data_IF_669703207119
#
_entry.id   IF_669703207119
#
_cell.length_a   1.000
_cell.length_b   1.000
_cell.length_c   1.000
_cell.angle_alpha   90.00
_cell.angle_beta   90.00
_cell.angle_gamma   90.00
#
_symmetry.space_group_name_H-M   'P 1'
#
loop_
_entity.id
_entity.type
_entity.pdbx_description
1 polymer ?
#
# COMPACT_ATOMS: atom_id res chain seq x y z
N UNK A 1 0.39 -20.79 -9.77
CA UNK A 1 0.13 -20.66 -8.38
C UNK A 1 1.24 -19.83 -7.41
N UNK A 2 2.80 -19.99 -7.67
CA UNK A 2 3.04 -19.02 -6.61
C UNK A 2 3.48 -18.14 -7.10
N UNK A 3 4.30 -17.79 -8.86
CA UNK A 3 3.87 -16.87 -9.51
C UNK A 3 3.16 -15.87 -9.31
N UNK A 4 1.61 -16.45 -9.66
CA UNK A 4 0.19 -15.47 -9.01
C UNK A 4 -0.06 -14.80 -7.86
N UNK A 5 0.19 -15.68 -6.56
CA UNK A 5 0.57 -15.16 -5.71
C UNK A 5 1.47 -13.93 -5.60
N UNK A 6 2.43 -14.01 -6.08
CA UNK A 6 3.76 -13.16 -5.70
C UNK A 6 3.24 -11.65 -6.58
N UNK A 7 2.49 -11.65 -8.04
CA UNK A 7 1.48 -10.76 -9.01
C UNK A 7 1.00 -10.26 -7.93
N UNK A 8 0.01 -10.94 -7.57
CA UNK A 8 -1.39 -10.57 -6.63
C UNK A 8 -0.61 -9.37 -5.61
N UNK A 9 0.11 -9.88 -4.69
CA UNK A 9 0.82 -9.35 -3.74
C UNK A 9 1.46 -8.02 -4.24
N UNK A 10 1.82 -8.22 -5.28
CA UNK A 10 2.74 -6.66 -5.81
C UNK A 10 1.79 -5.54 -6.30
N UNK A 11 0.86 -6.45 -6.81
CA UNK A 11 -0.69 -5.28 -7.32
C UNK A 11 -1.05 -4.99 -6.31
N UNK A 12 -1.48 -5.54 -5.05
CA UNK A 12 -1.96 -5.22 -3.62
C UNK A 12 -1.51 -4.65 -3.35
N UNK A 13 0.06 -4.21 -3.00
CA UNK A 13 0.80 -3.72 -1.81
C UNK A 13 0.70 -1.89 -2.90
N UNK A 14 0.53 -1.76 -4.21
CA UNK A 14 0.39 -0.77 -5.10
C UNK A 14 -0.93 -0.10 -4.63
N UNK A 15 -1.86 -0.94 -4.41
CA UNK A 15 -3.17 -0.81 -4.12
C UNK A 15 -3.22 -0.10 -3.14
N UNK A 16 -2.78 -0.63 -2.07
CA UNK A 16 -2.91 -0.38 -0.97
C UNK A 16 -1.99 1.15 -0.46
N UNK A 17 -0.82 1.62 -1.28
CA UNK A 17 -0.28 2.36 -1.06
C UNK A 17 -1.21 3.51 -1.55
N UNK A 18 -1.90 3.24 -2.69
CA UNK A 18 -2.38 4.23 -3.46
C UNK A 18 -3.78 4.73 -2.04
N UNK A 19 -4.39 4.04 -1.72
CA UNK A 19 -5.74 4.30 -1.08
C UNK A 19 -5.67 5.00 -0.01
N UNK A 20 -3.93 4.57 0.49
CA UNK A 20 -3.56 5.07 1.87
C UNK A 20 -2.50 6.75 1.49
N UNK A 21 -2.58 6.89 0.62
CA UNK A 21 -2.28 8.35 0.13
C UNK A 21 -3.40 8.93 0.12
N UNK A 22 -4.28 8.64 -0.86
CA UNK A 22 -5.85 9.03 -0.70
C UNK A 22 -6.73 9.65 0.54
N UNK A 23 -8.16 10.21 0.31
CA UNK A 23 -9.14 10.34 1.47
C UNK A 23 -10.06 9.21 1.68
N UNK A 24 -9.93 8.28 0.39
CA UNK A 24 -10.66 7.62 0.78
C UNK A 24 -9.80 6.12 1.86
N UNK A 25 -9.03 6.47 2.48
CA UNK A 25 -7.74 5.75 3.58
C UNK A 25 -8.49 4.57 4.16
N UNK A 26 -9.79 4.86 4.84
CA UNK A 26 -10.42 4.54 5.90
C UNK A 26 -10.92 2.89 5.50
N UNK A 27 -11.43 3.09 4.16
CA UNK A 27 -11.88 1.86 3.12
C UNK A 27 -10.76 0.90 2.98
N UNK A 28 -9.53 1.07 2.86
CA UNK A 28 -8.55 0.56 2.49
C UNK A 28 -8.21 -0.34 3.97
N UNK A 29 -7.96 0.66 5.03
CA UNK A 29 -7.65 0.27 5.93
C UNK A 29 -8.61 -0.17 6.42
N UNK A 30 -9.73 -0.96 7.00
CA UNK A 30 -10.64 -1.65 7.45
C UNK A 30 -10.90 -2.61 6.21
N UNK A 31 -10.44 -2.98 4.86
CA UNK A 31 -10.57 -4.12 3.77
C UNK A 31 -9.16 -5.14 4.35
N UNK A 32 -7.96 -4.45 4.71
CA UNK A 32 -6.86 -4.99 5.00
C UNK A 32 -6.71 -5.45 6.38
N UNK A 33 -7.56 -4.82 7.57
CA UNK A 33 -7.58 -5.09 8.98
C UNK A 33 -8.91 -6.60 8.92
N UNK A 34 -9.86 -6.33 8.27
CA UNK A 34 -10.56 -7.61 7.90
C UNK A 34 -9.68 -8.33 7.48
N UNK A 35 -9.10 -8.53 6.71
CA UNK A 35 -8.13 -9.85 6.20
C UNK A 35 -7.17 -10.30 7.51
N UNK A 36 -6.73 -9.48 7.89
CA UNK A 36 -5.55 -10.12 8.93
C UNK A 36 -6.34 -10.19 10.36
N UNK A 37 -7.62 -9.82 10.85
CA UNK A 37 -8.57 -10.10 11.52
C UNK A 37 -9.23 -11.93 11.36
N UNK A 38 -8.95 -12.28 10.27
CA UNK A 38 -9.67 -13.45 10.31
C UNK A 38 -8.35 -14.68 10.56
N UNK A 39 -7.01 -14.52 10.34
CA UNK A 39 -5.95 -15.10 10.00
C UNK A 39 -5.29 -15.41 11.50
N UNK A 40 -4.86 -13.97 11.45
CA UNK A 40 -4.29 -13.56 12.64
C UNK A 40 -4.75 -12.34 13.75
N UNK A 41 -5.64 -12.19 14.96
CA UNK A 41 -6.62 -11.41 15.30
C UNK A 41 -5.70 -10.58 16.19
N UNK A 42 -4.36 -11.32 16.69
CA UNK A 42 -3.99 -10.64 17.67
C UNK A 42 -2.58 -9.87 16.68
N UNK A 43 -2.86 -10.06 15.64
CA UNK A 43 -1.79 -8.98 14.98
C UNK A 43 -2.56 -7.73 14.34
N UNK A 44 -3.61 -7.23 14.32
CA UNK A 44 -4.69 -6.53 13.98
C UNK A 44 -4.47 -5.12 14.42
N UNK A 45 -4.06 -5.12 15.72
CA UNK A 45 -3.49 -3.62 16.15
C UNK A 45 -2.48 -3.32 15.50
N UNK A 46 -1.34 -3.76 15.32
CA UNK A 46 -0.07 -3.60 14.60
C UNK A 46 -0.47 -2.92 13.84
N UNK A 47 -1.28 -4.07 12.64
CA UNK A 47 -1.45 -3.81 11.27
C UNK A 47 -1.75 -2.25 10.90
N UNK A 48 -3.22 -1.86 11.69
CA UNK A 48 -3.91 -0.94 11.85
C UNK A 48 -2.65 0.51 12.69
N UNK A 49 -2.12 0.06 13.39
CA UNK A 49 -0.92 0.93 13.64
C UNK A 49 0.07 1.42 12.32
N UNK A 50 0.18 0.22 11.84
CA UNK A 50 1.57 0.38 10.59
C UNK A 50 0.92 1.10 9.63
N UNK A 51 0.03 0.68 9.38
CA UNK A 51 -1.37 1.66 7.80
C UNK A 51 -1.58 3.25 8.38
N UNK A 52 -1.51 3.45 9.84
CA UNK A 52 -1.84 5.10 9.98
C UNK A 52 -0.14 5.29 10.01
N UNK A 53 1.17 5.07 9.99
CA UNK A 53 2.14 5.55 10.20
C UNK A 53 2.10 5.82 8.77
N UNK A 54 2.04 4.59 7.89
CA UNK A 54 2.56 4.80 6.47
C UNK A 54 2.03 5.66 5.67
N UNK A 55 0.28 5.74 6.35
CA UNK A 55 -0.01 6.85 5.97
C UNK A 55 0.41 8.46 6.10
N UNK A 56 0.81 8.38 7.13
CA UNK A 56 1.20 10.11 7.92
C UNK A 56 2.87 10.43 7.14
N UNK A 57 3.88 9.12 7.36
CA UNK A 57 4.74 9.26 5.95
C UNK A 57 4.54 9.85 5.07
N UNK A 58 3.47 9.08 4.07
CA UNK A 58 3.03 9.55 2.74
C UNK A 58 2.40 10.61 2.53
N UNK A 59 1.77 11.34 3.58
CA UNK A 59 1.28 12.67 3.75
C UNK A 59 2.08 13.81 3.52
N UNK A 60 2.96 13.49 4.32
CA UNK A 60 4.37 14.40 4.78
C UNK A 60 5.36 14.58 3.49
N UNK A 61 5.26 13.34 2.81
CA UNK A 61 6.28 13.37 1.62
C UNK A 61 5.79 14.43 0.57
N UNK A 62 4.24 13.90 -0.25
CA UNK A 62 3.24 14.42 -0.29
C UNK A 62 3.27 16.19 -0.91
N UNK A 63 2.80 16.74 0.60
CA UNK A 63 2.95 18.03 2.04
C UNK A 63 4.26 18.46 0.80
N UNK A 64 5.90 18.23 0.80
CA UNK A 64 6.92 18.62 1.04
C UNK A 64 6.97 18.80 -0.88
N UNK A 65 6.87 17.35 -1.65
CA UNK A 65 6.65 17.81 -2.96
C UNK A 65 6.23 18.73 -3.36
N UNK A 66 4.67 19.02 -3.15
CA UNK A 66 4.08 20.02 -3.81
C UNK A 66 4.28 21.16 -3.28
N UNK A 67 5.56 21.74 -2.10
CA UNK A 67 6.13 22.88 -1.65
C UNK A 67 7.26 23.22 -2.57
N UNK A 68 7.58 22.20 -2.77
CA UNK A 68 9.21 22.05 -4.08
C UNK A 68 8.84 22.18 -5.26
N UNK A 69 7.99 21.75 -6.03
CA UNK A 69 7.42 21.67 -7.41
C UNK A 69 6.81 22.98 -7.90
N UNK A 70 6.01 24.18 -6.59
CA UNK A 70 5.51 25.21 -6.62
C UNK A 70 6.84 26.37 -6.79
N UNK A 71 7.87 26.18 -6.39
CA UNK A 71 9.49 27.20 -6.80
C UNK A 71 9.99 26.55 -7.84
N UNK A 72 9.50 25.61 -8.82
CA UNK A 72 10.53 25.15 -9.81
C UNK A 72 9.64 24.88 -10.83
N UNK A 73 9.83 26.04 -11.82
CA UNK A 73 9.16 26.81 -13.00
C UNK A 73 9.89 25.63 -13.78
N UNK A 74 9.96 24.41 -14.05
CA UNK A 74 11.08 23.94 -15.12
C UNK A 74 10.06 22.52 -15.81
N UNK A 75 10.20 22.62 -16.77
CA UNK A 75 9.55 22.03 -17.70
C UNK A 75 10.29 20.96 -18.49
N UNK A 76 10.53 20.07 -17.55
CA UNK A 76 11.19 18.98 -18.54
C UNK A 76 10.66 17.53 -18.28
N UNK A 77 10.75 17.05 -19.47
CA UNK A 77 10.17 15.30 -19.24
C UNK A 77 10.20 14.79 -18.27
N UNK A 78 9.07 14.70 -16.86
CA UNK A 78 9.09 13.88 -16.02
C UNK A 78 9.81 12.75 -16.19
N UNK A 79 11.04 12.51 -15.67
CA UNK A 79 11.82 11.41 -15.62
C UNK A 79 11.66 9.93 -14.77
N UNK A 80 11.48 8.39 -15.11
CA UNK A 80 11.33 8.08 -14.10
C UNK A 80 12.01 8.20 -12.88
N UNK A 81 13.04 9.40 -12.67
CA UNK A 81 13.50 9.79 -10.93
C UNK A 81 12.34 10.58 -10.08
N UNK A 82 10.98 10.70 -10.39
CA UNK A 82 9.85 11.19 -9.81
C UNK A 82 9.19 10.19 -9.48
N UNK A 83 9.34 8.61 -8.91
CA UNK A 83 8.82 8.37 -8.84
C UNK A 83 9.37 7.85 -7.05
N UNK A 84 8.61 8.59 -6.67
CA UNK A 84 8.32 9.20 -4.65
C UNK A 84 9.27 7.61 -4.03
N UNK A 85 10.17 7.88 -3.64
CA UNK A 85 10.73 6.55 -3.04
C UNK A 85 10.38 5.74 -1.65
N UNK A 86 9.79 6.97 -1.25
CA UNK A 86 9.03 6.71 0.24
C UNK A 86 7.45 5.80 -0.44
N UNK A 87 7.27 5.97 -1.22
CA UNK A 87 6.07 5.36 -1.80
C UNK A 87 6.50 3.85 -2.32
N UNK A 88 7.46 4.17 -3.01
CA UNK A 88 8.30 2.82 -3.35
C UNK A 88 8.03 1.61 -2.13
N UNK A 89 9.29 2.20 -1.41
CA UNK A 89 9.63 1.47 0.08
C UNK A 89 8.45 0.91 0.65
N UNK A 90 7.41 1.96 0.91
CA UNK A 90 5.86 1.75 1.67
C UNK A 90 5.22 0.35 0.43
N UNK A 91 5.49 0.16 -0.74
CA UNK A 91 5.00 -0.82 -1.63
C UNK A 91 5.64 -2.35 -1.78
N UNK A 92 6.66 -2.09 -1.50
CA UNK A 92 7.66 -3.04 -1.02
C UNK A 92 7.40 -3.98 0.39
N UNK A 93 7.35 -3.06 1.23
CA UNK A 93 6.87 -3.42 2.67
C UNK A 93 5.83 -4.42 3.07
N UNK A 94 4.72 -3.65 1.57
CA UNK A 94 3.35 -4.26 1.83
C UNK A 94 3.30 -5.01 1.30
N UNK A 95 3.60 -5.40 -0.04
CA UNK A 95 3.51 -6.60 -0.87
C UNK A 95 4.80 -7.56 -0.06
N UNK A 96 6.25 -7.52 0.89
CA UNK A 96 6.42 -8.65 1.48
C UNK A 96 5.59 -9.17 2.66
N UNK A 97 4.74 -8.19 3.21
CA UNK A 97 3.68 -8.91 3.75
C UNK A 97 2.33 -9.50 3.06
N UNK A 98 2.02 -9.14 2.26
CA UNK A 98 1.06 -10.04 1.69
C UNK A 98 1.36 -10.92 0.66
N UNK A 99 2.89 -11.19 0.84
CA UNK A 99 3.78 -12.87 0.20
C UNK A 99 3.45 -13.38 1.43
N UNK A 100 4.22 -12.90 2.46
CA UNK A 100 4.13 -13.86 3.72
C UNK A 100 2.89 -14.33 4.50
N UNK A 101 1.69 -13.33 4.12
CA UNK A 101 0.17 -13.92 4.30
C UNK A 101 -0.19 -15.24 3.23
N UNK A 102 -0.39 -14.58 1.97
CA UNK A 102 -0.86 -15.88 1.06
C UNK A 102 -0.09 -17.08 0.33
N UNK A 103 1.53 -16.70 1.29
CA UNK A 103 2.45 -18.31 1.71
C UNK A 103 1.56 -19.23 2.57
N UNK A 104 0.99 -18.32 3.97
CA UNK A 104 0.49 -19.01 5.11
C UNK A 104 -0.71 -19.28 4.85
N UNK A 105 -1.90 -18.70 4.29
CA UNK A 105 -3.15 -18.38 4.24
C UNK A 105 -3.50 -18.30 2.15
N UNK A 106 -3.27 -19.23 1.41
CA UNK A 106 -3.62 -19.03 0.05
C UNK A 106 -5.14 -18.54 -0.40
N UNK A 107 -6.05 -19.33 0.89
CA UNK A 107 -6.91 -19.12 1.06
C UNK A 107 -7.75 -17.87 0.50
N UNK A 108 -6.81 -16.75 1.08
CA UNK A 108 -7.19 -15.11 1.14
C UNK A 108 -6.73 -14.46 -0.14
N UNK A 109 -6.27 -15.12 -1.17
CA UNK A 109 -6.13 -14.57 -2.37
C UNK A 109 -7.48 -14.26 -3.27
N UNK A 110 -8.53 -14.76 -3.09
CA UNK A 110 -9.99 -14.12 -3.87
C UNK A 110 -10.42 -12.60 -3.41
N UNK A 111 -10.09 -12.48 -1.55
CA UNK A 111 -10.24 -11.66 -0.98
C UNK A 111 -9.52 -10.42 -1.39
N UNK A 112 -8.37 -10.79 -0.90
CA UNK A 112 -6.90 -9.97 -1.89
C UNK A 112 -7.54 -8.87 -3.16
N UNK A 113 -7.71 -10.16 -4.13
CA UNK A 113 -8.41 -9.43 -5.52
C UNK A 113 -9.63 -8.54 -5.08
N UNK A 114 -10.42 -9.21 -4.27
CA UNK A 114 -11.73 -7.91 -4.60
C UNK A 114 -11.48 -6.81 -3.97
N UNK A 115 -10.47 -6.70 -2.85
CA UNK A 115 -9.87 -5.72 -2.30
C UNK A 115 -9.11 -4.70 -3.28
N UNK A 116 -8.64 -4.83 -4.42
CA UNK A 116 -7.93 -4.24 -5.45
C UNK A 116 -8.68 -3.95 -6.33
N UNK A 117 -9.85 -4.76 -6.63
CA UNK A 117 -11.08 -4.48 -7.44
C UNK A 117 -11.75 -3.03 -6.84
N UNK A 118 -11.90 -3.07 -5.36
CA UNK A 118 -12.43 -1.88 -5.05
C UNK A 118 -11.74 -1.02 -4.59
N UNK A 119 -10.31 -0.92 -4.56
CA UNK A 119 -9.45 0.82 -4.33
C UNK A 119 -9.39 1.39 -5.14
#
# INVERSE_FOLDING_TARGET
MEAELLTLASVAGTALVNVLASETWERGRDAVVGLWRRVQPGRTADVESDLAEDRELLRTETGQQRGSRQGSDSEGPASDADVDPLRAAAVDAWRARFVRLLARHPELAPELRRMIDES
#
